data_IF_361779744639
#
_entry.id   IF_361779744639
#
_cell.length_a   1.000
_cell.length_b   1.000
_cell.length_c   1.000
_cell.angle_alpha   90.00
_cell.angle_beta   90.00
_cell.angle_gamma   90.00
#
_symmetry.space_group_name_H-M   'P 1'
#
loop_
_entity.id
_entity.type
_entity.pdbx_description
1 polymer ?
#
# COMPACT_ATOMS: atom_id res chain seq x y z
N UNK A 1 5.35 1.37 13.70
CA UNK A 1 6.26 0.60 12.33
C UNK A 1 5.84 1.09 10.99
N UNK A 2 6.90 1.49 10.53
CA UNK A 2 6.64 2.39 8.93
C UNK A 2 6.92 0.72 7.98
N UNK A 3 5.57 0.59 7.50
CA UNK A 3 5.93 -0.38 6.21
C UNK A 3 6.14 0.37 4.74
N UNK A 4 6.53 -0.07 3.99
CA UNK A 4 6.66 0.76 2.77
C UNK A 4 6.45 -0.62 1.66
N UNK A 5 6.26 0.45 0.12
CA UNK A 5 6.31 -0.69 -0.74
C UNK A 5 6.26 0.35 -2.15
N UNK A 6 6.76 -0.20 -2.77
CA UNK A 6 6.78 0.18 -4.64
C UNK A 6 5.67 -0.07 -5.35
N UNK A 7 4.90 0.72 -6.15
CA UNK A 7 3.95 -0.33 -7.18
C UNK A 7 4.55 0.23 -8.86
N UNK A 8 5.39 0.93 -8.54
CA UNK A 8 6.33 1.06 -9.62
C UNK A 8 5.64 2.46 -10.65
N UNK A 9 6.19 2.61 -11.48
CA UNK A 9 5.96 3.56 -12.99
C UNK A 9 4.81 2.84 -13.50
N UNK A 10 4.24 3.29 -14.58
CA UNK A 10 3.02 3.20 -15.54
C UNK A 10 3.43 1.49 -16.24
N UNK A 11 4.65 1.43 -16.95
CA UNK A 11 5.30 0.04 -17.38
C UNK A 11 5.40 -1.01 -16.00
N UNK A 12 5.76 -0.86 -14.68
CA UNK A 12 5.82 -1.98 -14.01
C UNK A 12 4.57 -2.12 -13.62
N UNK A 13 3.67 -1.08 -13.59
CA UNK A 13 2.20 -1.93 -12.87
C UNK A 13 1.61 -2.55 -14.01
N UNK A 14 1.69 -2.35 -15.71
CA UNK A 14 1.40 -3.28 -16.29
C UNK A 14 2.04 -4.58 -16.70
N UNK A 15 3.17 -4.32 -16.63
CA UNK A 15 3.92 -5.87 -16.42
C UNK A 15 3.31 -6.59 -15.71
N UNK A 16 3.18 -6.18 -14.28
CA UNK A 16 2.86 -6.38 -12.80
C UNK A 16 1.35 -7.16 -13.17
N UNK A 17 0.34 -6.52 -13.62
CA UNK A 17 -1.09 -6.41 -14.20
C UNK A 17 -1.10 -7.98 -14.62
N UNK A 18 -0.36 -7.76 -15.47
CA UNK A 18 -0.19 -9.08 -16.14
C UNK A 18 -0.14 -10.12 -16.06
N UNK A 19 1.04 -10.60 -15.12
CA UNK A 19 1.59 -11.30 -14.30
C UNK A 19 0.72 -12.13 -13.47
N UNK A 20 -0.41 -10.74 -12.62
CA UNK A 20 -0.94 -11.49 -11.66
C UNK A 20 -2.27 -11.94 -12.28
N UNK A 21 -2.71 -11.42 -13.50
CA UNK A 21 -3.81 -11.72 -14.51
C UNK A 21 -3.67 -13.27 -14.96
N UNK A 22 -2.21 -13.64 -15.48
CA UNK A 22 -2.01 -15.26 -15.54
C UNK A 22 -1.89 -15.98 -14.36
N UNK A 23 -1.62 -15.41 -13.06
CA UNK A 23 -1.25 -16.38 -12.14
C UNK A 23 -2.56 -16.41 -11.44
N UNK A 24 -3.16 -15.88 -11.53
CA UNK A 24 -5.25 -16.32 -11.04
C UNK A 24 -5.77 -16.81 -11.70
N UNK A 25 -5.59 -16.59 -13.32
CA UNK A 25 -6.46 -17.12 -14.31
C UNK A 25 -6.73 -18.47 -14.19
N UNK A 26 -5.86 -19.43 -13.56
CA UNK A 26 -6.39 -21.21 -13.64
C UNK A 26 -7.18 -21.06 -12.49
N UNK A 27 -6.96 -20.44 -11.25
CA UNK A 27 -7.78 -20.58 -10.02
C UNK A 27 -9.27 -19.56 -10.02
N UNK A 28 -9.56 -18.73 -11.27
CA UNK A 28 -10.00 -17.69 -10.95
C UNK A 28 -11.70 -17.91 -10.50
N UNK A 29 -12.14 -19.19 -10.95
CA UNK A 29 -13.42 -19.38 -10.44
C UNK A 29 -13.62 -20.33 -9.19
N UNK A 30 -12.33 -20.51 -8.39
CA UNK A 30 -12.56 -20.90 -6.93
C UNK A 30 -12.44 -19.58 -6.21
N UNK A 31 -11.89 -18.24 -6.58
CA UNK A 31 -12.10 -17.27 -5.72
C UNK A 31 -13.63 -16.71 -6.17
N UNK A 32 -13.86 -15.48 -4.87
CA UNK A 32 -14.67 -15.09 -4.36
C UNK A 32 -15.37 -14.47 -5.15
N UNK A 33 -16.65 -13.70 -5.82
CA UNK A 33 -17.37 -13.47 -6.92
C UNK A 33 -16.59 -12.10 -6.44
N UNK A 34 -16.25 -10.91 -5.42
CA UNK A 34 -15.34 -9.86 -5.72
C UNK A 34 -14.20 -9.52 -6.53
N UNK A 35 -13.13 -11.13 -5.97
CA UNK A 35 -11.91 -11.63 -6.93
C UNK A 35 -11.98 -11.68 -8.20
N UNK A 36 -12.90 -12.25 -8.49
CA UNK A 36 -13.52 -12.37 -10.40
C UNK A 36 -13.86 -11.04 -10.76
N UNK A 37 -14.13 -10.04 -10.00
CA UNK A 37 -14.57 -8.88 -10.80
C UNK A 37 -12.87 -8.02 -10.64
N UNK A 38 -12.43 -7.99 -9.50
CA UNK A 38 -11.05 -7.35 -9.55
C UNK A 38 -10.08 -7.69 -10.25
N UNK A 39 -10.16 -9.10 -10.69
CA UNK A 39 -9.32 -9.97 -11.38
C UNK A 39 -9.55 -8.89 -13.06
N UNK A 40 -10.60 -8.65 -13.66
CA UNK A 40 -10.30 -7.48 -14.97
C UNK A 40 -10.33 -5.74 -14.38
N UNK A 41 -11.02 -5.58 -13.38
CA UNK A 41 -10.38 -4.12 -12.97
C UNK A 41 -9.58 -3.99 -12.48
N UNK A 42 -9.11 -4.41 -11.60
CA UNK A 42 -7.70 -4.48 -10.52
C UNK A 42 -7.32 -5.71 -10.00
N UNK A 43 -6.28 -6.48 -10.49
CA UNK A 43 -5.64 -7.40 -10.01
C UNK A 43 -5.37 -7.46 -8.56
N UNK A 44 -4.53 -6.33 -8.40
CA UNK A 44 -3.71 -5.94 -7.35
C UNK A 44 -4.49 -5.96 -6.16
N UNK A 45 -6.17 -6.02 -6.26
CA UNK A 45 -6.75 -5.78 -4.73
C UNK A 45 -7.04 -7.57 -4.75
N UNK A 46 -6.96 -8.05 -5.34
CA UNK A 46 -7.20 -9.88 -5.17
C UNK A 46 -6.10 -10.09 -4.29
N UNK A 47 -5.15 -9.43 -4.14
CA UNK A 47 -3.92 -9.40 -2.83
C UNK A 47 -4.70 -9.67 -1.51
N UNK A 48 -5.06 -8.03 -1.24
CA UNK A 48 -6.29 -7.23 -0.07
C UNK A 48 -7.43 -7.86 0.30
N UNK A 49 -8.14 -9.14 -0.46
CA UNK A 49 -9.13 -10.05 -0.25
C UNK A 49 -8.99 -10.74 1.24
N UNK A 50 -10.24 -10.28 2.07
CA UNK A 50 -10.26 -11.01 3.40
C UNK A 50 -10.82 -12.11 3.02
N UNK A 51 -11.46 -12.57 2.39
CA UNK A 51 -12.24 -13.99 2.00
C UNK A 51 -11.51 -14.57 1.30
N UNK A 52 -10.57 -14.23 0.46
CA UNK A 52 -9.51 -15.23 -0.27
C UNK A 52 -8.52 -15.74 0.69
N UNK A 53 -7.97 -14.37 1.60
CA UNK A 53 -6.85 -14.47 1.70
C UNK A 53 -5.72 -15.68 2.27
N UNK A 54 -6.82 -16.99 2.67
CA UNK A 54 -6.03 -18.01 2.79
C UNK A 54 -6.16 -19.45 1.84
N UNK A 55 -6.22 -18.55 0.34
CA UNK A 55 -5.80 -19.51 -0.83
C UNK A 55 -4.35 -19.68 -1.19
N UNK A 56 -4.03 -21.12 -1.47
CA UNK A 56 -2.87 -21.26 -1.80
C UNK A 56 -1.81 -20.32 -2.62
N UNK A 57 -3.13 -19.91 -4.23
CA UNK A 57 -2.39 -18.67 -4.43
C UNK A 57 -1.95 -17.55 -4.22
N UNK A 58 -2.60 -17.07 -3.26
CA UNK A 58 -1.74 -16.11 -2.64
C UNK A 58 -0.34 -16.03 -2.08
N UNK A 59 -0.23 -17.11 -1.39
CA UNK A 59 1.47 -17.17 -1.10
C UNK A 59 2.84 -17.21 -2.28
N UNK A 60 2.01 -17.52 -3.17
CA UNK A 60 2.75 -17.56 -4.21
C UNK A 60 2.39 -16.26 -5.50
N UNK A 61 1.71 -15.81 -5.49
CA UNK A 61 1.58 -14.22 -5.88
C UNK A 61 2.47 -13.86 -6.36
N UNK A 62 2.91 -13.39 -7.45
CA UNK A 62 3.71 -12.45 -8.05
C UNK A 62 4.10 -11.07 -7.03
N UNK A 63 5.40 -10.85 -6.87
CA UNK A 63 5.72 -9.55 -6.09
C UNK A 63 6.00 -8.16 -6.89
N UNK A 64 5.12 -7.16 -6.48
CA UNK A 64 5.42 -5.72 -7.08
C UNK A 64 6.72 -5.77 -7.59
N UNK A 65 7.71 -6.08 -6.86
CA UNK A 65 9.46 -5.68 -7.04
C UNK A 65 10.05 -6.69 -8.16
N UNK A 66 9.82 -7.46 -8.51
CA UNK A 66 10.26 -8.36 -9.52
C UNK A 66 9.68 -7.97 -10.85
N UNK A 67 8.76 -7.19 -10.84
CA UNK A 67 7.86 -6.12 -12.36
C UNK A 67 8.73 -4.91 -12.33
N UNK A 68 9.56 -4.01 -11.34
CA UNK A 68 10.26 -2.92 -11.73
C UNK A 68 10.51 -2.59 -12.91
N UNK A 69 10.45 -1.52 -13.33
CA UNK A 69 11.51 -0.68 -14.48
C UNK A 69 13.11 0.18 -13.71
N UNK A 70 14.08 -0.19 -14.41
CA UNK A 70 15.44 0.22 -14.09
C UNK A 70 15.17 1.25 -12.79
N UNK A 71 14.06 2.40 -13.83
CA UNK A 71 14.28 3.92 -13.04
C UNK A 71 13.19 3.76 -11.87
N UNK A 72 12.09 2.49 -12.09
CA UNK A 72 11.69 2.72 -11.20
C UNK A 72 11.87 2.02 -9.70
N UNK A 73 12.89 0.96 -10.47
CA UNK A 73 13.58 0.19 -8.93
C UNK A 73 14.49 0.96 -8.62
N UNK A 74 15.69 2.32 -8.71
CA UNK A 74 15.95 3.26 -8.53
C UNK A 74 15.57 4.31 -7.84
N UNK A 75 14.43 4.56 -7.92
CA UNK A 75 13.67 5.87 -7.45
C UNK A 75 13.36 5.01 -5.98
N UNK A 76 12.69 3.60 -5.88
CA UNK A 76 12.52 3.10 -4.63
C UNK A 76 13.75 2.39 -3.88
N UNK A 77 14.93 2.18 -4.19
CA UNK A 77 16.57 2.29 -3.63
C UNK A 77 16.43 3.42 -3.28
N UNK A 78 16.54 4.64 -3.72
CA UNK A 78 16.85 5.86 -3.50
C UNK A 78 15.75 6.66 -2.27
N UNK A 79 14.61 6.18 -2.20
CA UNK A 79 13.78 6.08 -1.24
C UNK A 79 14.07 5.63 0.65
N UNK A 80 14.51 4.39 -0.12
CA UNK A 80 14.90 3.42 0.92
C UNK A 80 16.15 4.40 1.51
N UNK A 81 17.56 4.55 0.72
CA UNK A 81 18.94 5.26 1.35
C UNK A 81 18.42 6.26 2.14
N UNK A 82 17.11 7.27 1.87
CA UNK A 82 16.95 8.34 2.44
C UNK A 82 16.12 8.08 3.75
N UNK A 83 15.21 7.13 3.80
CA UNK A 83 15.02 6.47 5.29
C UNK A 83 16.21 6.52 6.05
N UNK A 84 16.66 5.48 5.73
CA UNK A 84 18.64 5.30 6.19
C UNK A 84 19.27 6.27 6.87
N UNK A 85 19.24 7.61 6.36
CA UNK A 85 20.15 8.28 6.58
C UNK A 85 19.29 9.13 7.16
N UNK A 86 18.31 9.24 7.33
CA UNK A 86 17.31 9.81 8.54
C UNK A 86 17.25 8.88 9.60
N UNK A 87 17.63 7.97 9.91
CA UNK A 87 18.15 6.87 10.73
C UNK A 87 16.45 6.27 10.96
N UNK A 88 15.20 6.44 10.23
CA UNK A 88 13.73 5.69 10.48
C UNK A 88 13.93 4.39 9.72
N UNK A 89 13.60 3.56 11.16
CA UNK A 89 13.19 2.34 10.47
C UNK A 89 12.01 1.83 10.03
N UNK A 90 12.21 1.16 8.97
CA UNK A 90 11.22 0.48 8.17
C UNK A 90 10.96 -0.83 7.79
N UNK A 91 9.76 -1.25 6.95
CA UNK A 91 10.08 -2.59 6.59
C UNK A 91 9.56 -2.89 5.34
N UNK A 92 9.95 -2.90 4.56
CA UNK A 92 9.56 -3.04 2.85
C UNK A 92 9.18 -4.54 2.86
N UNK A 93 7.30 -4.29 2.71
CA UNK A 93 6.60 -5.10 2.56
C UNK A 93 6.15 -5.33 1.35
N UNK A 94 6.22 -6.32 0.14
CA UNK A 94 6.04 -6.50 -0.52
C UNK A 94 4.58 -7.15 -1.41
N UNK A 95 3.79 -7.63 -0.16
CA UNK A 95 2.45 -7.23 -0.47
C UNK A 95 1.39 -5.80 0.31
N UNK A 96 2.13 -5.19 0.75
CA UNK A 96 1.27 -3.91 1.04
C UNK A 96 0.90 -3.07 -0.72
N UNK A 97 -0.36 -3.29 -0.71
CA UNK A 97 -1.01 -2.39 -1.45
C UNK A 97 -2.39 -1.50 -0.98
N UNK A 98 -2.49 -0.43 -1.54
CA UNK A 98 -3.77 0.88 -1.16
C UNK A 98 -4.64 0.41 -1.66
N UNK A 99 -5.98 0.75 -1.02
CA UNK A 99 -7.63 0.31 -1.59
C UNK A 99 -7.95 1.56 -2.60
N UNK A 100 -6.98 2.61 -3.04
CA UNK A 100 -7.30 3.61 -3.81
C UNK A 100 -6.33 3.03 -5.10
N UNK A 101 -6.56 3.31 -6.36
CA UNK A 101 -6.00 3.25 -7.58
C UNK A 101 -5.15 4.18 -8.04
N UNK A 102 -5.08 5.29 -7.84
CA UNK A 102 -4.42 6.39 -8.17
C UNK A 102 -2.94 6.28 -7.44
N UNK A 103 -2.54 5.38 -6.46
CA UNK A 103 -1.18 5.20 -6.63
C UNK A 103 -0.17 5.11 -7.45
N UNK A 104 1.15 5.50 -7.36
CA UNK A 104 2.23 5.24 -8.10
C UNK A 104 3.13 4.99 -7.05
N UNK A 105 4.78 4.72 -8.20
CA UNK A 105 5.99 4.32 -6.75
C UNK A 105 5.52 4.23 -5.70
N UNK A 106 6.03 4.45 -4.67
CA UNK A 106 5.91 4.66 -3.15
C UNK A 106 4.68 4.49 -2.34
N UNK A 107 4.26 3.49 -2.13
CA UNK A 107 3.11 3.47 -0.69
C UNK A 107 3.83 2.60 0.70
N UNK A 108 2.83 3.60 1.61
CA UNK A 108 3.31 3.48 2.91
C UNK A 108 2.25 3.30 3.96
N UNK A 109 2.14 2.72 5.02
CA UNK A 109 1.16 2.38 5.58
C UNK A 109 2.24 2.72 7.17
N UNK A 110 1.51 3.04 7.84
CA UNK A 110 2.14 2.92 9.95
C UNK A 110 0.85 2.21 10.28
N UNK A 111 1.92 0.94 11.08
CA UNK A 111 1.22 0.16 11.55
C UNK A 111 1.39 0.21 13.29
N UNK A 112 0.48 0.34 13.64
CA UNK A 112 0.54 -0.22 15.33
C UNK A 112 0.49 -1.70 16.07
N UNK A 113 1.18 -2.03 16.82
CA UNK A 113 1.45 -3.10 17.57
C UNK A 113 0.37 -3.11 18.74
N UNK A 114 -0.24 -1.96 19.08
CA UNK A 114 -1.03 -1.44 20.43
C UNK A 114 -2.31 -2.87 20.45
N UNK A 115 -2.26 -3.22 21.56
CA UNK A 115 -3.59 -4.23 21.86
C UNK A 115 -4.99 -3.86 21.58
N UNK A 116 -4.91 -2.50 22.25
CA UNK A 116 -6.32 -1.70 22.03
C UNK A 116 -6.51 -1.58 20.92
N UNK A 117 -6.36 -1.76 20.02
CA UNK A 117 -6.08 -1.42 18.45
C UNK A 117 -6.54 -2.89 17.88
N UNK A 118 -5.66 -3.87 18.16
CA UNK A 118 -5.59 -4.93 17.91
C UNK A 118 -4.45 -5.45 17.26
N UNK A 119 -3.48 -6.22 17.06
CA UNK A 119 -2.15 -6.73 16.59
C UNK A 119 -2.16 -6.10 14.91
N UNK A 120 -1.26 -5.49 14.82
CA UNK A 120 -0.64 -5.34 13.06
C UNK A 120 -2.46 -3.65 12.52
N UNK A 121 -3.00 -3.30 13.33
CA UNK A 121 -4.10 -2.06 12.71
C UNK A 121 -2.96 -1.02 12.22
N UNK A 122 -3.31 -0.84 10.88
CA UNK A 122 -2.87 0.42 10.24
C UNK A 122 -3.55 1.45 10.95
N UNK A 123 -2.75 2.46 11.89
CA UNK A 123 -3.14 4.17 11.60
C UNK A 123 -3.34 4.90 10.93
N UNK A 124 -1.96 5.06 10.19
CA UNK A 124 -2.25 5.89 8.88
C UNK A 124 -1.22 5.11 7.40
N UNK A 125 -1.50 6.07 6.59
CA UNK A 125 -0.77 5.56 5.17
C UNK A 125 -0.79 6.72 4.15
N UNK A 126 -0.52 6.71 3.45
CA UNK A 126 -0.29 7.47 1.99
C UNK A 126 0.53 6.71 0.80
N UNK A 127 1.05 7.94 0.22
CA UNK A 127 1.78 7.40 -0.76
C UNK A 127 2.12 8.19 -2.27
N UNK A 128 2.80 8.30 -3.38
CA UNK A 128 2.68 9.15 -3.97
C UNK A 128 1.95 8.72 -5.26
N UNK A 129 1.15 10.07 -5.72
CA UNK A 129 0.84 9.27 -7.18
C UNK A 129 0.64 11.23 -8.07
N UNK A 130 1.51 10.35 -8.93
CA UNK A 130 1.71 11.08 -10.14
C UNK A 130 0.96 11.58 -11.50
N UNK A 131 -0.15 10.85 -11.40
CA UNK A 131 -1.66 10.73 -12.34
C UNK A 131 -2.75 11.21 -12.19
N UNK A 132 -3.08 11.50 -10.66
CA UNK A 132 -4.23 11.96 -10.07
C UNK A 132 -4.78 13.05 -10.35
N UNK A 133 -4.33 14.12 -10.51
CA UNK A 133 -4.55 15.52 -11.37
C UNK A 133 -4.29 15.71 -12.31
N UNK A 134 -3.83 14.69 -13.85
CA UNK A 134 -4.16 14.53 -14.81
C UNK A 134 -5.82 13.81 -14.93
N UNK A 135 -5.64 13.04 -14.26
CA UNK A 135 -6.97 12.14 -14.83
C UNK A 135 -8.45 13.27 -13.99
N UNK A 136 -7.88 14.17 -13.21
CA UNK A 136 -8.66 15.49 -13.09
C UNK A 136 -8.91 16.29 -14.05
N UNK A 137 -8.07 16.65 -14.94
CA UNK A 137 -8.13 17.05 -16.07
C UNK A 137 -7.20 18.31 -15.80
N UNK A 138 -6.33 18.37 -14.90
CA UNK A 138 -5.20 19.36 -14.74
C UNK A 138 -4.26 18.85 -15.98
N UNK A 139 -2.74 19.35 -15.18
CA UNK A 139 -1.30 19.17 -15.82
C UNK A 139 -0.79 18.43 -15.12
N UNK A 140 -0.03 17.52 -15.74
CA UNK A 140 1.05 16.06 -15.22
C UNK A 140 1.20 16.97 -13.75
N UNK A 141 1.32 16.19 -12.53
CA UNK A 141 1.79 16.68 -11.75
C UNK A 141 1.77 15.73 -10.61
N UNK A 142 3.32 15.78 -10.39
CA UNK A 142 3.50 14.98 -8.85
C UNK A 142 3.14 15.04 -7.87
N UNK A 143 2.46 14.35 -7.02
CA UNK A 143 1.86 14.42 -5.47
C UNK A 143 2.19 13.30 -4.61
N UNK A 144 2.34 13.56 -3.55
CA UNK A 144 2.38 12.96 -2.17
C UNK A 144 1.52 13.89 -1.27
N UNK A 145 0.75 12.24 -0.58
CA UNK A 145 -0.32 12.61 0.44
C UNK A 145 -0.52 11.50 1.25
N UNK A 146 -0.99 11.77 2.47
CA UNK A 146 -1.65 10.62 3.52
C UNK A 146 -2.73 11.10 4.29
N UNK A 147 -3.22 10.02 5.21
CA UNK A 147 -4.17 10.57 5.96
C UNK A 147 -3.97 9.44 7.22
N UNK A 148 -4.61 9.74 8.44
CA UNK A 148 -4.74 9.52 10.27
C UNK A 148 -6.09 8.86 9.96
N UNK A 149 -6.07 7.84 10.96
CA UNK A 149 -7.42 7.73 11.73
C UNK A 149 -7.11 8.55 12.93
N UNK A 150 -8.21 9.35 13.02
CA UNK A 150 -7.76 10.57 14.22
C UNK A 150 -7.84 9.58 15.32
N UNK A 151 -9.38 8.93 15.85
CA UNK A 151 -9.85 7.72 16.87
C UNK A 151 -8.44 6.94 17.07
N UNK A 152 -8.06 5.70 15.93
CA UNK A 152 -6.81 4.94 16.22
C UNK A 152 -5.66 6.29 16.17
N UNK A 153 -5.19 6.88 15.80
CA UNK A 153 -3.75 7.82 16.64
C UNK A 153 -3.94 7.89 18.41
N UNK A 154 -5.11 8.22 18.62
CA UNK A 154 -5.23 8.83 19.75
C UNK A 154 -5.25 7.30 21.10
N UNK A 155 -5.95 5.87 20.53
CA UNK A 155 -5.31 5.49 21.05
C UNK A 155 -4.22 4.77 20.66
N UNK A 156 -3.62 4.97 19.73
CA UNK A 156 -2.23 4.21 19.81
C UNK A 156 -1.10 5.19 20.64
N UNK A 157 -1.78 6.61 20.98
CA UNK A 157 -0.86 7.40 21.47
C UNK A 157 -0.76 6.98 22.92
N UNK A 158 -2.01 6.64 23.14
CA UNK A 158 -2.27 6.15 24.82
C UNK A 158 -3.03 7.47 25.39
N UNK A 159 -3.83 7.60 26.75
CA UNK A 159 -4.07 8.44 27.96
C UNK A 159 -3.39 9.17 28.66
N UNK A 160 -1.82 9.13 27.90
CA UNK A 160 -1.15 9.66 28.32
C UNK A 160 -1.53 11.60 28.52
N UNK A 161 -2.13 12.23 27.71
CA UNK A 161 -2.71 13.46 27.30
C UNK A 161 -4.25 13.80 28.65
N UNK A 162 -3.56 12.93 30.18
CA UNK A 162 -4.31 13.47 30.95
C UNK A 162 -4.41 15.04 31.27
N UNK A 163 -5.11 16.06 30.74
CA UNK A 163 -5.54 17.23 31.32
C UNK A 163 -4.16 18.33 30.88
N UNK A 164 -3.30 18.65 30.33
CA UNK A 164 -3.27 20.51 30.28
C UNK A 164 -4.60 21.17 30.71
N UNK A 165 -5.05 21.15 31.64
CA UNK A 165 -6.03 21.97 31.88
C UNK A 165 -6.26 23.10 31.42
N UNK A 166 -7.25 23.18 31.00
CA UNK A 166 -7.82 24.42 30.68
C UNK A 166 -7.34 25.56 30.05
N UNK A 167 -7.55 26.10 29.29
CA UNK A 167 -7.45 27.46 28.42
C UNK A 167 -8.58 28.22 29.28
N UNK A 168 -8.63 28.97 30.38
CA UNK A 168 -9.38 30.25 30.95
C UNK A 168 -9.50 31.27 30.13
#
# INVERSE_FOLDING_TARGET
>A
QLHINTLGDQESRDAYREALQNHFQPVLNELCHDCQVRYEKNPLRILDCKVDKNHPMMKTAPKTIDYLTDNAKAHFEKVCALLDDLEIDYVVDPNLVRGLDYYSHTVFEIISDDPKLGAGSTVGGGGRYNGLVEELGGPQTPGVGFAFGMERLMIALGDDHEDEEGLD
#
